data_IF_520568706708
#
_entry.id   IF_520568706708
#
_cell.length_a   1.000
_cell.length_b   1.000
_cell.length_c   1.000
_cell.angle_alpha   90.00
_cell.angle_beta   90.00
_cell.angle_gamma   90.00
#
_symmetry.space_group_name_H-M   'P 1'
#
loop_
_entity.id
_entity.type
_entity.pdbx_description
1 polymer ?
#
# COMPACT_ATOMS: atom_id res chain seq x y z
N UNK A 1 -8.21 -9.79 -15.20
CA UNK A 1 -9.56 -9.57 -15.56
C UNK A 1 -9.26 -11.55 -16.01
N UNK A 2 -8.35 -12.20 -16.95
CA UNK A 2 -8.28 -13.66 -16.69
C UNK A 2 -8.26 -14.23 -15.46
N UNK A 3 -7.78 -13.69 -14.59
CA UNK A 3 -7.52 -14.66 -13.12
C UNK A 3 -8.35 -14.55 -12.59
N UNK A 4 -9.43 -13.38 -12.89
CA UNK A 4 -10.63 -13.22 -12.08
C UNK A 4 -11.67 -14.42 -12.67
N UNK A 5 -11.59 -14.45 -14.09
CA UNK A 5 -12.46 -15.19 -14.64
C UNK A 5 -12.21 -16.71 -14.50
N UNK A 6 -10.95 -16.98 -14.07
CA UNK A 6 -10.37 -18.38 -14.17
C UNK A 6 -10.83 -18.93 -12.73
N UNK A 7 -10.79 -18.03 -11.45
CA UNK A 7 -11.54 -18.44 -10.36
C UNK A 7 -13.16 -18.23 -10.51
N UNK A 8 -13.39 -17.66 -11.17
CA UNK A 8 -15.47 -17.48 -10.98
C UNK A 8 -15.76 -18.58 -11.62
N UNK A 9 -15.18 -19.12 -12.55
CA UNK A 9 -15.20 -20.44 -13.52
C UNK A 9 -15.21 -21.40 -12.41
N UNK A 10 -13.96 -21.67 -11.95
CA UNK A 10 -13.18 -23.10 -11.30
C UNK A 10 -14.52 -22.33 -10.07
N UNK A 11 -15.13 -21.47 -9.19
CA UNK A 11 -15.98 -21.45 -8.18
C UNK A 11 -17.45 -21.56 -8.53
N UNK A 12 -18.02 -21.17 -9.78
CA UNK A 12 -19.06 -21.04 -10.20
C UNK A 12 -19.53 -22.54 -10.93
N UNK A 13 -18.53 -23.69 -11.29
CA UNK A 13 -18.41 -24.70 -11.91
C UNK A 13 -19.06 -25.74 -11.11
N UNK A 14 -18.52 -25.99 -9.49
CA UNK A 14 -18.43 -26.73 -9.02
C UNK A 14 -19.49 -26.56 -8.03
N UNK A 15 -20.09 -25.08 -7.95
CA UNK A 15 -21.46 -24.98 -7.38
C UNK A 15 -22.73 -25.38 -8.12
N UNK A 16 -22.29 -25.19 -9.55
CA UNK A 16 -23.37 -25.86 -10.12
C UNK A 16 -23.58 -27.14 -10.56
N UNK A 17 -22.37 -28.09 -10.41
CA UNK A 17 -22.67 -29.83 -9.82
C UNK A 17 -22.88 -29.86 -8.73
N UNK A 18 -23.01 -28.97 -7.68
CA UNK A 18 -23.50 -29.47 -6.12
C UNK A 18 -25.03 -29.17 -6.46
N UNK A 19 -24.79 -28.40 -7.11
CA UNK A 19 -26.93 -27.95 -6.57
C UNK A 19 -27.71 -29.26 -8.37
N UNK A 20 -26.96 -29.50 -9.22
CA UNK A 20 -27.47 -30.49 -10.06
C UNK A 20 -27.44 -31.88 -9.35
N UNK A 21 -26.45 -31.88 -8.40
CA UNK A 21 -26.38 -33.41 -7.77
C UNK A 21 -27.29 -33.40 -6.52
N UNK A 22 -28.05 -32.67 -5.87
CA UNK A 22 -28.87 -32.33 -4.76
C UNK A 22 -30.10 -32.65 -5.20
N UNK A 23 -30.22 -31.91 -6.60
CA UNK A 23 -31.91 -31.61 -7.28
C UNK A 23 -31.89 -33.43 -8.14
N UNK A 24 -30.74 -34.33 -7.85
CA UNK A 24 -30.66 -35.43 -9.14
C UNK A 24 -30.80 -36.29 -7.30
N UNK A 25 -30.75 -36.50 -6.86
CA UNK A 25 -30.52 -37.35 -5.51
C UNK A 25 -31.61 -36.93 -4.97
N UNK A 26 -32.93 -35.88 -5.10
CA UNK A 26 -33.69 -35.60 -4.56
C UNK A 26 -34.98 -36.85 -5.63
N UNK A 27 -34.63 -36.64 -6.61
CA UNK A 27 -35.29 -37.19 -7.70
C UNK A 27 -35.39 -38.69 -7.36
N UNK A 28 -34.21 -39.03 -7.19
CA UNK A 28 -33.66 -40.71 -7.18
C UNK A 28 -34.28 -41.07 -6.01
N UNK A 29 -34.29 -40.46 -4.92
CA UNK A 29 -35.22 -40.80 -3.77
C UNK A 29 -36.86 -40.62 -3.93
N UNK A 30 -37.61 -39.85 -4.52
CA UNK A 30 -38.97 -40.09 -5.01
C UNK A 30 -39.06 -41.06 -5.95
N UNK A 31 -37.95 -41.40 -7.07
CA UNK A 31 -38.38 -42.56 -8.01
C UNK A 31 -38.21 -43.86 -7.33
N UNK A 32 -37.49 -44.34 -6.02
CA UNK A 32 -36.99 -45.05 -5.26
C UNK A 32 -38.41 -45.37 -4.28
N UNK A 33 -38.93 -44.43 -3.73
CA UNK A 33 -40.16 -44.35 -2.85
C UNK A 33 -41.35 -45.15 -3.50
N UNK A 34 -41.58 -44.43 -4.81
CA UNK A 34 -42.79 -44.88 -5.69
C UNK A 34 -42.20 -46.40 -6.31
N UNK A 35 -41.10 -46.85 -6.90
CA UNK A 35 -40.64 -48.18 -6.96
C UNK A 35 -40.88 -49.03 -5.97
N UNK A 36 -40.85 -48.65 -4.65
CA UNK A 36 -41.11 -49.51 -3.71
C UNK A 36 -42.58 -49.34 -2.91
N UNK A 37 -43.43 -48.88 -3.50
CA UNK A 37 -44.25 -48.84 -3.36
C UNK A 37 -45.76 -49.24 -4.19
N UNK A 38 -45.10 -50.01 -5.03
CA UNK A 38 -45.84 -50.61 -6.76
C UNK A 38 -45.78 -51.91 -6.14
N UNK A 39 -46.76 -52.16 -5.86
CA UNK A 39 -47.08 -53.98 -5.49
C UNK A 39 -46.73 -54.59 -6.98
N UNK A 40 -46.09 -55.85 -7.13
CA UNK A 40 -46.09 -57.10 -8.17
C UNK A 40 -45.23 -55.89 -9.77
N UNK A 41 -43.82 -55.10 -9.44
CA UNK A 41 -43.55 -53.97 -10.02
C UNK A 41 -42.37 -55.68 -10.32
N UNK A 42 -42.04 -55.47 -11.86
CA UNK A 42 -41.11 -56.58 -12.30
C UNK A 42 -39.59 -55.75 -12.23
N UNK A 43 -38.98 -56.26 -11.79
CA UNK A 43 -37.87 -56.32 -11.17
C UNK A 43 -37.69 -55.11 -10.35
N UNK A 44 -38.10 -54.89 -9.50
CA UNK A 44 -38.34 -53.88 -8.36
C UNK A 44 -36.94 -53.45 -7.83
N UNK A 45 -36.46 -54.44 -6.76
CA UNK A 45 -34.95 -55.12 -6.32
C UNK A 45 -34.18 -54.20 -7.12
N UNK A 46 -33.96 -54.73 -8.57
CA UNK A 46 -32.97 -54.18 -9.82
C UNK A 46 -33.02 -52.22 -9.39
N UNK A 47 -34.27 -51.89 -9.85
CA UNK A 47 -34.81 -50.44 -10.11
C UNK A 47 -34.74 -49.69 -8.36
N UNK A 48 -34.82 -50.17 -7.34
CA UNK A 48 -34.79 -49.61 -6.14
C UNK A 48 -32.94 -49.78 -5.64
N UNK A 49 -32.27 -50.59 -6.27
CA UNK A 49 -30.33 -50.77 -5.93
C UNK A 49 -30.13 -49.58 -6.90
N UNK A 50 -30.30 -49.77 -7.74
CA UNK A 50 -29.98 -48.60 -8.76
C UNK A 50 -30.08 -47.47 -8.08
N UNK A 51 -31.44 -46.70 -8.03
CA UNK A 51 -31.34 -45.96 -6.83
C UNK A 51 -30.77 -45.28 -5.59
N UNK A 52 -30.60 -46.40 -5.21
CA UNK A 52 -29.51 -46.33 -4.20
C UNK A 52 -28.22 -46.25 -4.48
N UNK A 53 -27.66 -46.82 -5.51
CA UNK A 53 -26.42 -46.35 -6.01
C UNK A 53 -26.03 -45.19 -6.62
N UNK A 54 -26.76 -44.71 -6.90
CA UNK A 54 -27.02 -43.32 -7.70
C UNK A 54 -27.08 -42.01 -6.60
N UNK A 55 -28.28 -42.39 -5.55
CA UNK A 55 -27.99 -41.62 -4.22
C UNK A 55 -26.65 -41.62 -3.69
N UNK A 56 -26.28 -42.85 -2.89
CA UNK A 56 -24.86 -43.03 -2.40
C UNK A 56 -24.08 -42.55 -3.42
N UNK A 57 -23.99 -42.44 -4.72
CA UNK A 57 -22.71 -41.58 -5.63
C UNK A 57 -23.06 -40.40 -5.45
N UNK A 58 -24.27 -40.43 -5.54
CA UNK A 58 -24.53 -38.09 -5.40
C UNK A 58 -24.10 -37.76 -4.63
N UNK A 59 -23.70 -38.12 -3.09
CA UNK A 59 -23.46 -37.80 -1.77
C UNK A 59 -22.17 -37.86 -1.69
N UNK A 60 -21.41 -38.86 -2.22
CA UNK A 60 -19.49 -38.95 -2.60
C UNK A 60 -19.52 -37.51 -3.57
N UNK A 61 -20.12 -37.41 -4.39
CA UNK A 61 -19.86 -36.34 -4.95
C UNK A 61 -19.66 -35.01 -4.23
N UNK A 62 -21.32 -34.64 -3.83
CA UNK A 62 -21.23 -33.44 -3.27
C UNK A 62 -20.11 -33.44 -2.11
N UNK A 63 -20.16 -34.86 -1.19
CA UNK A 63 -18.89 -34.32 0.03
C UNK A 63 -17.57 -33.85 -0.43
N UNK A 64 -17.22 -34.84 -1.95
CA UNK A 64 -16.07 -34.38 -2.26
C UNK A 64 -15.98 -33.51 -3.00
N UNK A 65 -16.48 -32.59 -3.63
CA UNK A 65 -16.82 -31.47 -4.03
C UNK A 65 -16.55 -30.33 -2.90
N UNK A 66 -17.90 -30.32 -2.30
CA UNK A 66 -17.28 -29.37 -0.25
C UNK A 66 -16.02 -29.63 0.09
N UNK A 67 -15.20 -30.88 0.29
CA UNK A 67 -14.06 -30.79 0.71
C UNK A 67 -12.83 -30.22 -0.25
N UNK A 68 -13.27 -30.32 -1.61
CA UNK A 68 -12.05 -29.45 -2.36
C UNK A 68 -12.35 -28.06 -1.91
N UNK A 69 -13.38 -27.55 -2.05
CA UNK A 69 -14.06 -26.00 -1.85
C UNK A 69 -13.20 -25.54 -0.55
N UNK A 70 -13.39 -26.21 0.37
CA UNK A 70 -13.24 -25.93 1.68
C UNK A 70 -12.15 -25.84 2.37
N UNK A 71 -11.88 -27.33 1.88
CA UNK A 71 -10.49 -27.44 2.93
C UNK A 71 -9.24 -27.74 1.93
N UNK A 72 -9.13 -27.65 0.80
CA UNK A 72 -7.85 -28.02 0.17
C UNK A 72 -7.62 -27.13 -0.62
N UNK A 73 -8.39 -26.28 -1.53
CA UNK A 73 -8.17 -25.62 -2.64
C UNK A 73 -8.39 -24.00 -2.61
N UNK A 74 -9.99 -23.81 -2.34
CA UNK A 74 -10.61 -22.53 -2.82
C UNK A 74 -10.67 -21.55 -1.20
N UNK A 75 -10.54 -22.21 -0.37
CA UNK A 75 -10.31 -21.31 1.23
C UNK A 75 -9.03 -20.80 1.10
N UNK A 76 -7.66 -22.09 1.08
CA UNK A 76 -6.46 -21.68 1.19
C UNK A 76 -6.40 -20.56 0.32
N UNK A 77 -6.47 -20.51 -1.06
CA UNK A 77 -5.97 -19.80 -2.41
C UNK A 77 -6.66 -18.73 -1.86
N UNK A 78 -8.11 -18.21 -1.55
CA UNK A 78 -8.73 -16.81 -1.28
C UNK A 78 -8.05 -16.04 -0.48
N UNK A 79 -7.62 -16.82 0.97
CA UNK A 79 -6.54 -16.75 2.09
C UNK A 79 -5.66 -15.99 1.70
N UNK A 80 -5.00 -17.02 1.16
CA UNK A 80 -3.22 -16.52 0.32
C UNK A 80 -3.31 -14.93 -0.72
N UNK A 81 -4.40 -14.71 -1.49
CA UNK A 81 -5.03 -13.70 -2.47
C UNK A 81 -5.36 -12.44 -1.35
N UNK A 82 -6.28 -12.95 -0.15
CA UNK A 82 -6.30 -11.85 0.76
C UNK A 82 -5.44 -10.80 1.38
N UNK A 83 -3.98 -11.99 1.74
CA UNK A 83 -3.00 -11.46 2.33
C UNK A 83 -1.74 -10.84 1.27
N UNK A 84 -1.97 -11.33 0.18
CA UNK A 84 -1.22 -10.64 -1.35
C UNK A 84 -1.61 -9.69 -1.37
N UNK A 85 -3.21 -9.46 -1.28
CA UNK A 85 -3.76 -8.15 -1.69
C UNK A 85 -3.25 -6.81 -0.33
N UNK A 86 -3.60 -7.32 0.87
CA UNK A 86 -2.95 -6.54 1.90
C UNK A 86 -1.83 -6.27 2.07
N UNK A 87 -0.62 -7.13 2.12
CA UNK A 87 0.39 -6.82 2.29
C UNK A 87 1.17 -5.86 0.51
N UNK A 88 0.11 -6.13 -0.63
CA UNK A 88 0.38 -5.04 -1.48
C UNK A 88 0.19 -3.52 -1.49
N UNK A 89 -0.93 -3.52 -0.54
CA UNK A 89 -1.78 -2.35 -0.18
C UNK A 89 -0.69 -1.35 0.78
N UNK A 90 -0.30 -2.48 1.75
CA UNK A 90 0.84 -1.72 2.93
C UNK A 90 2.52 -1.43 2.14
N UNK A 91 2.64 -2.33 1.15
CA UNK A 91 3.92 -1.89 0.63
C UNK A 91 3.39 -0.14 -0.11
N UNK A 92 2.37 -0.44 -0.91
CA UNK A 92 1.88 1.00 -1.69
C UNK A 92 2.28 2.16 -0.79
N UNK A 93 1.14 1.97 0.47
CA UNK A 93 1.22 3.27 1.52
C UNK A 93 2.14 3.54 2.30
N UNK A 94 3.16 2.59 2.49
CA UNK A 94 4.50 2.89 3.18
C UNK A 94 5.64 3.60 2.18
N UNK A 95 5.40 3.15 1.05
CA UNK A 95 6.07 3.62 -0.87
C UNK A 95 5.55 5.33 -0.74
N UNK A 96 3.93 5.47 -0.30
CA UNK A 96 3.28 6.78 -0.59
C UNK A 96 3.85 7.38 0.63
N UNK A 97 3.82 6.89 1.98
CA UNK A 97 4.76 7.64 3.00
C UNK A 97 6.03 8.48 3.13
N UNK A 98 7.00 7.64 2.58
CA UNK A 98 8.22 7.81 2.15
C UNK A 98 8.54 8.70 1.36
N UNK A 99 7.64 8.44 0.32
CA UNK A 99 8.03 9.30 -0.75
C UNK A 99 7.08 10.77 -0.42
N UNK A 100 6.51 11.02 0.49
CA UNK A 100 5.98 12.32 0.97
C UNK A 100 6.84 12.97 2.27
N UNK A 101 7.18 12.47 2.66
CA UNK A 101 8.46 12.66 3.50
C UNK A 101 9.95 13.71 2.75
N UNK A 102 10.57 12.57 2.24
CA UNK A 102 11.22 12.90 0.99
C UNK A 102 10.71 13.74 0.09
N UNK A 103 9.59 14.28 -0.57
CA UNK A 103 9.00 15.72 -0.83
C UNK A 103 9.55 16.83 0.13
N UNK A 104 8.67 16.75 1.33
CA UNK A 104 8.57 17.90 2.60
C UNK A 104 10.39 18.22 2.58
N UNK A 105 10.96 16.83 2.74
CA UNK A 105 12.54 17.40 2.77
C UNK A 105 12.78 18.24 1.60
N UNK A 106 12.72 17.87 0.38
CA UNK A 106 13.54 18.38 -0.76
C UNK A 106 12.33 20.27 -0.39
N UNK A 107 11.55 20.20 -0.29
CA UNK A 107 11.06 21.46 -0.19
C UNK A 107 11.58 22.52 1.07
N UNK A 108 11.57 21.82 2.25
CA UNK A 108 12.35 22.35 3.28
C UNK A 108 14.16 22.77 2.60
N UNK A 109 14.30 22.06 2.29
CA UNK A 109 16.22 22.28 1.60
C UNK A 109 15.94 23.44 0.63
N UNK A 110 15.22 23.09 -0.44
CA UNK A 110 15.04 24.53 -1.26
C UNK A 110 14.99 25.75 -0.30
N UNK A 111 13.88 25.61 0.54
CA UNK A 111 13.51 27.07 1.62
C UNK A 111 14.58 27.69 2.23
N UNK A 112 15.13 26.89 2.79
CA UNK A 112 16.96 26.96 3.82
C UNK A 112 18.21 27.48 2.81
N UNK A 113 18.06 26.90 1.29
CA UNK A 113 19.00 27.10 0.36
C UNK A 113 18.66 28.29 -0.19
N UNK A 114 17.29 28.94 -0.47
CA UNK A 114 16.79 30.69 -0.53
C UNK A 114 17.23 31.50 0.41
N UNK A 115 16.86 31.20 1.83
CA UNK A 115 17.41 31.93 2.74
C UNK A 115 18.43 32.22 3.00
N UNK A 116 19.48 31.35 2.85
CA UNK A 116 21.11 31.19 2.61
C UNK A 116 21.35 32.30 1.94
N UNK A 117 21.06 31.98 0.79
CA UNK A 117 21.71 32.66 -0.33
C UNK A 117 20.94 34.36 -0.18
N UNK A 118 19.75 34.34 0.80
CA UNK A 118 19.08 35.97 0.68
C UNK A 118 19.76 36.49 1.92
N UNK A 119 20.34 35.99 3.33
CA UNK A 119 21.01 36.38 3.98
C UNK A 119 22.71 36.53 3.84
N UNK A 120 23.09 36.08 2.77
CA UNK A 120 24.50 36.06 2.86
C UNK A 120 24.13 37.45 1.44
N UNK A 121 23.59 37.57 0.64
CA UNK A 121 23.38 39.02 0.07
C UNK A 121 23.32 39.89 1.04
N UNK A 122 22.41 39.89 1.71
CA UNK A 122 22.14 40.67 3.30
C UNK A 122 23.42 40.91 3.58
N UNK A 123 23.97 39.83 4.32
CA UNK A 123 25.55 40.28 4.85
C UNK A 123 26.43 41.01 3.41
N UNK A 124 26.63 40.58 2.58
CA UNK A 124 27.77 41.12 1.87
C UNK A 124 27.50 42.76 1.30
N UNK A 125 25.70 43.24 1.24
CA UNK A 125 25.38 44.61 1.17
C UNK A 125 25.93 45.23 2.53
N UNK A 126 25.87 44.54 3.76
CA UNK A 126 25.88 45.57 4.80
C UNK A 126 27.48 45.68 5.34
N UNK A 127 28.41 44.67 4.70
CA UNK A 127 29.82 44.89 4.78
C UNK A 127 29.93 45.58 3.32
N UNK A 128 29.40 45.54 2.60
CA UNK A 128 29.85 46.58 1.60
C UNK A 128 29.41 48.41 2.04
N UNK A 129 28.51 48.86 2.58
CA UNK A 129 27.88 49.90 3.21
C UNK A 129 28.96 50.47 4.41
N UNK A 130 29.80 49.38 4.80
CA UNK A 130 30.49 49.59 6.05
C UNK A 130 31.89 50.02 5.47
N UNK A 131 32.45 49.29 4.21
CA UNK A 131 33.34 49.29 3.69
C UNK A 131 33.69 50.86 2.92
N UNK A 132 32.64 51.47 2.46
CA UNK A 132 32.57 52.91 1.81
C UNK A 132 32.14 53.46 2.52
N UNK A 133 31.49 53.37 3.79
CA UNK A 133 31.55 54.89 4.54
C UNK A 133 32.99 54.57 5.69
N UNK A 134 33.67 53.71 5.77
CA UNK A 134 35.23 53.92 6.09
C UNK A 134 36.25 55.08 5.19
N UNK A 135 36.26 54.46 3.62
CA UNK A 135 36.61 55.38 2.43
C UNK A 135 36.31 56.72 2.32
N UNK A 136 34.89 57.48 2.33
CA UNK A 136 34.59 59.12 1.99
C UNK A 136 34.76 59.47 3.31
N UNK A 137 35.11 59.51 5.01
CA UNK A 137 35.39 60.15 5.57
C UNK A 137 36.11 59.59 6.74
N UNK A 138 37.34 60.29 7.30
CA UNK A 138 37.60 59.71 8.87
C UNK A 138 37.24 60.66 9.83
N UNK A 139 36.17 61.95 9.69
CA UNK A 139 35.61 62.42 10.81
C UNK A 139 34.18 62.02 11.11
N UNK A 140 33.93 61.37 10.32
CA UNK A 140 32.24 60.99 11.10
C UNK A 140 32.64 59.90 12.75
N UNK A 141 32.25 60.26 13.66
CA UNK A 141 32.94 59.81 15.23
C UNK A 141 32.19 58.85 15.50
N UNK A 142 33.26 58.04 16.34
CA UNK A 142 33.62 56.59 16.83
C UNK A 142 31.90 55.83 16.91
N UNK A 143 30.97 56.51 17.47
CA UNK A 143 29.87 56.17 17.76
C UNK A 143 29.32 55.23 16.56
N UNK A 144 29.28 55.93 15.14
CA UNK A 144 28.28 55.50 14.62
C UNK A 144 29.06 54.32 13.98
N UNK A 145 30.84 54.48 13.50
CA UNK A 145 31.47 53.25 13.39
C UNK A 145 30.87 52.02 13.87
N UNK A 146 30.71 51.78 15.05
CA UNK A 146 31.07 50.85 16.32
C UNK A 146 29.14 50.45 16.34
N UNK A 147 28.34 51.38 15.63
CA UNK A 147 26.94 50.65 15.86
C UNK A 147 26.77 50.38 13.96
N UNK A 148 27.23 50.93 13.28
CA UNK A 148 27.48 49.84 12.00
C UNK A 148 28.50 48.62 12.12
N UNK A 149 29.44 48.17 13.27
CA UNK A 149 30.37 47.29 13.37
C UNK A 149 29.29 46.04 13.93
N UNK A 150 28.43 46.81 14.99
CA UNK A 150 27.47 45.96 15.34
C UNK A 150 26.23 45.36 14.49
N UNK A 151 25.84 45.74 13.57
CA UNK A 151 24.70 45.47 13.47
C UNK A 151 25.29 44.40 12.05
N UNK A 152 26.83 44.69 11.44
CA UNK A 152 27.68 43.71 10.36
C UNK A 152 27.92 42.33 11.14
N UNK A 153 27.83 42.32 12.30
CA UNK A 153 28.49 41.13 13.11
C UNK A 153 27.09 40.54 13.58
N UNK A 154 26.12 41.34 13.68
CA UNK A 154 24.71 40.71 13.68
C UNK A 154 24.12 39.96 12.31
N UNK A 155 24.12 40.76 11.29
CA UNK A 155 24.22 40.34 9.88
C UNK A 155 25.00 38.91 9.38
N UNK A 156 26.12 39.03 9.51
CA UNK A 156 26.97 37.29 9.94
C UNK A 156 26.37 36.66 10.88
N UNK A 157 26.29 36.70 11.74
CA UNK A 157 25.79 35.60 12.41
C UNK A 157 24.20 35.03 12.16
N UNK A 158 23.60 35.77 11.59
CA UNK A 158 22.09 35.58 10.86
C UNK A 158 22.77 34.64 9.24
N UNK A 159 23.67 34.80 8.85
CA UNK A 159 24.40 34.16 7.77
C UNK A 159 25.01 33.11 8.21
N UNK A 160 25.74 32.93 9.10
CA UNK A 160 26.40 31.48 9.98
C UNK A 160 25.04 30.41 10.50
N UNK A 161 23.96 31.19 10.90
CA UNK A 161 22.48 30.48 11.13
C UNK A 161 21.67 29.74 10.09
N UNK A 162 21.31 30.62 9.25
CA UNK A 162 21.10 29.99 7.56
C UNK A 162 21.69 29.00 7.16
N UNK A 163 23.01 29.13 6.82
CA UNK A 163 24.48 28.08 6.30
C UNK A 163 23.96 26.58 7.07
N UNK A 164 23.87 26.95 8.38
CA UNK A 164 24.02 25.75 9.64
C UNK A 164 22.91 25.34 9.20
N UNK A 165 21.83 25.82 9.14
CA UNK A 165 20.04 25.25 8.90
C UNK A 165 20.26 24.47 7.34
N UNK A 166 21.03 25.53 6.39
CA UNK A 166 21.39 24.35 5.50
C UNK A 166 21.68 23.53 5.21
N UNK A 167 23.07 23.43 5.95
CA UNK A 167 23.51 22.09 6.13
C UNK A 167 22.97 21.01 6.58
N UNK A 168 22.39 21.27 8.03
CA UNK A 168 20.97 20.14 8.22
C UNK A 168 19.94 19.53 7.60
N UNK A 169 19.70 20.94 6.59
CA UNK A 169 18.68 20.13 5.64
C UNK A 169 19.14 19.26 4.63
N UNK A 170 20.58 19.83 4.58
CA UNK A 170 21.45 18.50 3.57
C UNK A 170 21.35 17.37 3.86
N UNK A 171 21.87 17.46 5.07
CA UNK A 171 22.10 16.05 5.47
C UNK A 171 21.08 15.18 5.77
N UNK A 172 20.06 15.76 6.63
CA UNK A 172 18.60 15.00 6.56
C UNK A 172 17.90 14.70 4.81
N UNK A 173 17.76 15.48 3.73
CA UNK A 173 17.58 14.87 2.47
C UNK A 173 18.27 13.65 2.36
N UNK A 174 19.88 13.91 2.43
CA UNK A 174 20.22 12.77 2.05
C UNK A 174 20.08 11.19 3.21
N UNK A 175 19.83 11.24 4.03
CA UNK A 175 18.99 10.15 5.39
C UNK A 175 17.78 10.00 4.42
N UNK A 176 17.06 10.78 4.35
CA UNK A 176 15.79 10.61 3.84
C UNK A 176 15.88 9.97 2.32
N UNK A 177 17.11 10.06 1.09
CA UNK A 177 17.52 9.06 0.16
C UNK A 177 17.92 7.67 0.25
N UNK A 178 18.73 7.77 1.53
CA UNK A 178 18.97 6.15 2.03
C UNK A 178 17.76 5.57 2.39
N UNK A 179 16.90 6.30 3.35
CA UNK A 179 15.56 5.56 3.83
C UNK A 179 14.42 4.87 2.35
N UNK A 180 14.38 5.45 1.50
CA UNK A 180 13.35 5.57 0.57
C UNK A 180 13.95 4.45 -0.28
N UNK A 181 15.03 4.53 -0.18
CA UNK A 181 16.47 3.51 -1.01
C UNK A 181 16.14 1.78 -0.39
N UNK A 182 15.85 1.92 0.66
CA UNK A 182 15.47 0.63 1.56
C UNK A 182 14.03 0.18 1.98
N UNK A 183 13.04 0.74 1.09
CA UNK A 183 11.60 0.68 1.14
C UNK A 183 11.43 -0.31 -0.01
#
# INVERSE_FOLDING_TARGET
LLYIGFVIIAVSFPLSDIDYAKSYTKMAETAKTLASQQDYMPFSDVYVSTFKRDIDYNQLLIHTAVALQTNKFMQPLLARKNELDKLRKDMKEQWQREQKKMQEADTTLRKARALNTQRREEYQRAHSSRNRSVEEQPIAGNKQMEKKRKLEEEALQKAEEAQDQYQSCVADTDVRKMDLANV
#
